data_IF_901713860475
#
_entry.id   IF_901713860475
#
_cell.length_a   1.000
_cell.length_b   1.000
_cell.length_c   1.000
_cell.angle_alpha   90.00
_cell.angle_beta   90.00
_cell.angle_gamma   90.00
#
_symmetry.space_group_name_H-M   'P 1'
#
loop_
_entity.id
_entity.type
_entity.pdbx_description
1 polymer ?
#
# COMPACT_ATOMS: atom_id res chain seq x y z
N UNK A 1 -17.72 -65.70 -6.23
CA UNK A 1 -16.95 -65.49 -6.84
C UNK A 1 -18.21 -64.23 -8.17
N UNK A 2 -17.48 -62.81 -7.81
CA UNK A 2 -17.60 -62.06 -8.85
C UNK A 2 -17.49 -60.06 -8.68
N UNK A 3 -17.18 -59.65 -8.70
CA UNK A 3 -16.24 -58.95 -8.80
C UNK A 3 -16.90 -57.38 -8.53
N UNK A 4 -16.41 -56.91 -7.60
CA UNK A 4 -16.94 -55.31 -7.40
C UNK A 4 -16.00 -54.23 -8.55
N UNK A 5 -16.69 -53.67 -9.31
CA UNK A 5 -16.26 -52.51 -9.87
C UNK A 5 -16.45 -51.30 -9.79
N UNK A 6 -15.31 -50.67 -8.71
CA UNK A 6 -15.73 -49.47 -8.16
C UNK A 6 -14.67 -48.34 -9.18
N UNK A 7 -15.41 -47.78 -10.14
CA UNK A 7 -15.00 -46.28 -10.65
C UNK A 7 -14.25 -45.33 -10.31
N UNK A 8 -13.29 -45.41 -10.38
CA UNK A 8 -12.00 -44.26 -10.00
C UNK A 8 -11.98 -43.48 -11.49
N UNK A 9 -12.64 -42.50 -11.55
CA UNK A 9 -12.54 -41.41 -12.55
C UNK A 9 -11.46 -40.50 -11.86
N UNK A 10 -10.19 -41.20 -12.43
CA UNK A 10 -8.71 -40.60 -12.29
C UNK A 10 -9.08 -39.67 -13.88
N UNK A 11 -9.31 -38.23 -12.83
CA UNK A 11 -8.94 -36.72 -13.72
C UNK A 11 -7.64 -36.72 -13.99
N UNK A 12 -6.97 -36.88 -14.78
CA UNK A 12 -5.64 -36.80 -15.50
C UNK A 12 -5.73 -35.28 -16.15
N UNK A 13 -5.29 -34.08 -15.35
CA UNK A 13 -5.58 -32.89 -16.25
C UNK A 13 -4.55 -31.81 -15.33
N UNK A 14 -3.60 -31.56 -16.72
CA UNK A 14 -2.22 -31.16 -16.65
C UNK A 14 -1.75 -30.49 -15.12
N UNK A 15 -0.81 -30.46 -14.66
CA UNK A 15 0.27 -29.82 -14.54
C UNK A 15 1.22 -28.83 -14.87
N UNK A 16 -0.02 -28.19 -15.45
CA UNK A 16 0.78 -26.39 -15.91
C UNK A 16 1.71 -26.25 -15.59
N UNK A 17 3.09 -26.36 -15.78
CA UNK A 17 4.47 -26.04 -15.35
C UNK A 17 3.91 -24.43 -15.37
N UNK A 18 4.30 -24.08 -14.45
CA UNK A 18 4.62 -22.33 -14.22
C UNK A 18 5.59 -22.39 -14.16
N UNK A 19 6.06 -22.05 -15.75
CA UNK A 19 7.67 -21.39 -15.93
C UNK A 19 7.59 -20.17 -15.09
N UNK A 20 8.74 -20.46 -14.46
CA UNK A 20 8.71 -19.28 -13.21
C UNK A 20 9.72 -18.18 -14.54
N UNK A 21 8.64 -17.34 -15.08
CA UNK A 21 9.41 -15.97 -15.65
C UNK A 21 9.61 -15.25 -14.47
N UNK A 22 10.73 -15.35 -14.22
CA UNK A 22 10.58 -14.37 -12.64
C UNK A 22 10.32 -12.48 -13.60
N UNK A 23 9.22 -12.31 -13.91
CA UNK A 23 9.44 -11.13 -14.36
C UNK A 23 9.50 -10.06 -13.17
N UNK A 24 10.68 -9.91 -13.68
CA UNK A 24 11.36 -8.67 -12.37
C UNK A 24 9.94 -7.76 -12.28
N UNK A 25 9.68 -7.13 -11.43
CA UNK A 25 8.64 -6.15 -11.05
C UNK A 25 9.52 -4.79 -10.94
N UNK A 26 9.29 -3.94 -11.85
CA UNK A 26 9.81 -2.29 -11.67
C UNK A 26 9.05 -1.87 -10.47
N UNK A 27 9.83 -1.24 -10.02
CA UNK A 27 9.82 -0.06 -8.79
C UNK A 27 8.88 0.43 -8.82
N UNK A 28 7.50 0.59 -8.21
CA UNK A 28 6.59 1.85 -8.15
C UNK A 28 7.18 2.79 -7.49
N UNK A 29 8.18 3.43 -6.69
CA UNK A 29 8.57 4.39 -6.90
C UNK A 29 10.67 4.65 -6.69
N UNK A 30 11.46 4.73 -7.29
CA UNK A 30 12.53 5.46 -6.88
C UNK A 30 13.13 6.36 -6.61
N UNK A 31 13.79 6.52 -5.36
CA UNK A 31 14.07 8.24 -4.58
C UNK A 31 15.67 7.88 -4.31
N UNK A 32 16.94 7.96 -4.89
CA UNK A 32 18.22 7.87 -5.30
C UNK A 32 18.56 6.17 -5.20
N UNK A 33 19.34 5.54 -4.49
CA UNK A 33 19.34 4.10 -4.35
C UNK A 33 18.29 3.50 -4.12
N UNK A 34 17.60 3.67 -3.26
CA UNK A 34 16.31 3.25 -2.28
C UNK A 34 14.74 3.15 -3.44
N UNK A 35 14.52 1.70 -3.31
CA UNK A 35 13.34 1.38 -4.71
C UNK A 35 12.43 1.02 -3.84
N UNK A 36 11.06 1.53 -3.73
CA UNK A 36 9.84 1.08 -3.15
C UNK A 36 9.07 -0.10 -3.86
N UNK A 37 8.18 -0.79 -3.46
CA UNK A 37 7.30 -1.82 -3.64
C UNK A 37 6.44 -1.31 -3.38
N UNK A 38 4.61 -0.97 -4.10
CA UNK A 38 3.49 -0.92 -3.10
C UNK A 38 3.08 -2.43 -3.55
N UNK A 39 3.13 -3.07 -2.67
CA UNK A 39 2.43 -4.49 -2.78
C UNK A 39 1.17 -4.16 -2.58
N UNK A 40 -0.01 -3.91 -3.66
CA UNK A 40 -1.22 -3.64 -3.47
C UNK A 40 -1.38 -2.20 -2.07
N UNK A 41 -2.81 -2.67 -1.75
CA UNK A 41 -3.14 -2.05 -0.08
C UNK A 41 -2.39 -2.85 0.74
N UNK A 42 -1.63 -3.74 0.99
CA UNK A 42 -1.15 -4.72 2.15
C UNK A 42 0.17 -3.63 3.23
N UNK A 43 1.18 -3.68 1.73
CA UNK A 43 2.38 -3.20 2.42
C UNK A 43 2.95 -3.00 1.55
N UNK A 44 3.92 -1.68 1.85
CA UNK A 44 5.13 -1.09 1.14
C UNK A 44 7.23 -1.89 1.70
N UNK A 45 6.78 -2.12 0.43
CA UNK A 45 8.67 -2.72 0.81
C UNK A 45 9.87 -1.56 -0.05
N UNK A 46 10.76 -1.44 1.27
CA UNK A 46 11.88 -0.96 0.40
C UNK A 46 12.81 -1.19 0.18
N UNK A 47 13.59 -1.79 -0.60
CA UNK A 47 14.74 -1.78 -0.69
C UNK A 47 16.20 -1.13 -1.05
N UNK A 48 16.88 -0.91 -0.03
CA UNK A 48 18.17 -0.07 0.47
C UNK A 48 19.33 -0.59 0.12
N UNK A 49 19.57 0.04 -0.99
CA UNK A 49 21.08 0.19 -1.58
C UNK A 49 22.44 1.26 -0.87
N UNK A 50 23.40 0.42 0.85
CA UNK A 50 24.01 1.32 1.36
C UNK A 50 25.75 0.85 0.87
N UNK A 51 26.16 1.42 0.43
CA UNK A 51 27.54 0.70 -0.29
C UNK A 51 27.79 -0.81 -1.20
N UNK A 52 26.68 -0.74 -1.95
CA UNK A 52 26.79 -2.14 -2.14
C UNK A 52 25.81 -3.83 -1.12
N UNK A 53 25.44 -3.24 -0.16
CA UNK A 53 24.83 -3.99 0.34
C UNK A 53 23.63 -3.51 0.45
N UNK A 54 22.40 -4.65 -0.28
CA UNK A 54 20.89 -4.67 -0.09
C UNK A 54 20.13 -5.20 1.07
N UNK A 55 19.37 -4.24 1.56
CA UNK A 55 19.13 -4.29 2.64
C UNK A 55 17.53 -4.23 2.14
N UNK A 56 16.43 -4.90 2.50
CA UNK A 56 14.88 -5.61 1.82
C UNK A 56 14.03 -5.33 3.46
N UNK A 57 13.37 -4.31 3.47
CA UNK A 57 12.37 -4.13 4.75
C UNK A 57 10.86 -4.03 3.74
N UNK A 58 9.91 -4.80 4.99
CA UNK A 58 8.62 -3.78 4.80
C UNK A 58 8.67 -2.55 5.62
N UNK A 59 8.44 -1.31 5.30
CA UNK A 59 8.53 -0.34 5.69
C UNK A 59 6.81 0.34 6.36
N UNK A 60 6.11 -0.37 6.11
CA UNK A 60 4.66 0.03 6.64
C UNK A 60 4.24 -1.42 5.87
N UNK A 61 3.52 -1.65 7.17
CA UNK A 61 2.08 -2.93 6.77
C UNK A 61 0.88 -1.78 7.04
N UNK A 62 0.12 -1.85 5.98
CA UNK A 62 -1.07 -0.84 6.00
C UNK A 62 -2.38 -1.46 6.45
N UNK A 63 -3.27 -0.80 7.54
CA UNK A 63 -4.32 -1.30 8.30
C UNK A 63 -5.64 -2.17 6.99
N UNK A 64 -5.85 -2.93 8.19
CA UNK A 64 -6.94 -3.87 6.91
C UNK A 64 -8.27 -3.01 7.23
N UNK A 65 -9.00 -2.57 6.35
CA UNK A 65 -10.14 -2.52 6.42
C UNK A 65 -11.30 -3.42 5.53
N UNK A 66 -11.85 -4.07 7.08
CA UNK A 66 -13.50 -5.45 6.47
C UNK A 66 -14.03 -4.34 5.54
N UNK A 67 -14.61 -5.16 4.64
CA UNK A 67 -16.63 -5.22 4.01
C UNK A 67 -15.36 -3.78 2.98
N UNK A 68 -14.22 -3.76 2.37
CA UNK A 68 -13.66 -2.65 1.57
C UNK A 68 -12.59 -3.56 0.72
N UNK A 69 -12.59 -3.04 -0.78
CA UNK A 69 -11.59 -3.48 -1.67
C UNK A 69 -10.66 -2.50 -2.10
N UNK A 70 -9.50 -2.80 -2.41
CA UNK A 70 -8.63 -2.27 -3.32
C UNK A 70 -8.53 -2.11 -3.96
N UNK A 71 -8.36 -0.94 -4.67
CA UNK A 71 -7.65 -0.21 -6.14
C UNK A 71 -6.95 -0.28 -6.24
N UNK A 72 -6.08 -1.10 -6.97
CA UNK A 72 -4.38 -0.98 -7.28
C UNK A 72 -4.13 -0.06 -8.45
N UNK A 73 -5.15 0.02 -9.00
CA UNK A 73 -4.69 1.08 -10.03
C UNK A 73 -4.72 2.45 -9.60
N UNK A 74 -5.46 3.05 -8.55
CA UNK A 74 -5.68 4.41 -8.01
C UNK A 74 -4.65 4.33 -7.27
N UNK A 75 -3.65 3.21 -6.75
CA UNK A 75 -2.72 3.50 -5.33
C UNK A 75 -1.62 4.01 -5.80
N UNK A 76 -0.73 5.23 -5.43
CA UNK A 76 -0.16 6.48 -5.83
C UNK A 76 1.02 6.21 -5.05
N UNK A 77 2.47 6.03 -4.56
CA UNK A 77 3.37 6.52 -4.09
C UNK A 77 3.85 7.84 -4.75
N UNK A 78 4.44 8.81 -3.60
CA UNK A 78 5.07 10.11 -4.43
C UNK A 78 6.34 10.69 -2.98
N UNK A 79 7.11 11.01 -3.34
CA UNK A 79 8.15 11.91 -2.79
C UNK A 79 7.97 13.41 -3.12
N UNK A 80 8.09 14.31 -2.38
CA UNK A 80 7.86 15.52 -2.09
C UNK A 80 9.17 16.19 -2.11
N UNK A 81 10.17 15.53 -1.49
CA UNK A 81 11.44 15.75 -1.26
C UNK A 81 11.70 15.76 0.46
N UNK A 82 10.74 15.66 0.83
CA UNK A 82 10.70 15.63 2.24
C UNK A 82 10.03 14.33 3.54
N UNK A 83 8.77 14.47 2.56
CA UNK A 83 8.21 13.10 3.08
C UNK A 83 7.64 12.20 2.08
N UNK A 84 7.74 10.97 1.96
CA UNK A 84 7.27 9.71 1.60
C UNK A 84 5.97 9.35 1.90
N UNK A 85 4.81 9.90 0.44
CA UNK A 85 3.58 9.29 0.79
C UNK A 85 2.59 8.62 -0.04
N UNK A 86 1.68 7.60 0.70
CA UNK A 86 1.55 6.39 0.37
C UNK A 86 -0.22 6.78 0.05
N UNK A 87 -0.57 6.71 -0.85
CA UNK A 87 -1.60 7.03 -1.01
C UNK A 87 -2.57 6.05 -1.81
N UNK A 88 -4.03 5.43 -1.27
CA UNK A 88 -4.43 4.30 -0.84
C UNK A 88 -5.94 4.50 -1.78
N UNK A 89 -6.69 3.69 -2.90
CA UNK A 89 -7.63 3.64 -2.77
C UNK A 89 -8.46 2.72 -2.22
N UNK A 90 -9.65 2.54 -1.47
CA UNK A 90 -10.08 1.66 -1.21
C UNK A 90 -11.86 2.08 -0.97
N UNK A 91 -12.84 1.32 -2.27
CA UNK A 91 -13.95 1.39 -1.79
C UNK A 91 -15.24 0.07 -1.02
N UNK A 92 -15.39 0.63 -0.27
CA UNK A 92 -16.74 0.10 1.06
C UNK A 92 -17.11 -0.50 0.29
N UNK A 93 -17.71 -1.83 0.69
CA UNK A 93 -18.86 -2.30 0.23
C UNK A 93 -20.42 -1.67 -0.30
N UNK A 94 -20.78 -1.79 -1.28
CA UNK A 94 -22.09 -0.89 -1.61
C UNK A 94 -22.08 0.66 -1.84
N UNK A 95 -20.60 0.81 -2.09
CA UNK A 95 -19.73 2.90 -2.11
C UNK A 95 -20.06 2.32 -3.08
N UNK A 96 -20.06 3.50 -4.35
CA UNK A 96 -19.65 3.64 -5.70
C UNK A 96 -18.46 4.44 -5.72
N UNK A 97 -17.56 5.12 -4.76
CA UNK A 97 -16.58 5.71 -4.91
C UNK A 97 -15.28 5.06 -3.87
N UNK A 98 -13.75 5.76 -4.44
CA UNK A 98 -12.85 5.59 -3.55
C UNK A 98 -12.72 6.59 -2.17
N UNK A 99 -12.67 5.78 -1.55
CA UNK A 99 -12.17 6.26 -0.24
C UNK A 99 -10.76 6.38 -0.24
N UNK A 100 -10.01 7.83 -0.12
CA UNK A 100 -8.66 7.84 -0.30
C UNK A 100 -8.19 7.83 1.27
N UNK A 101 -6.96 6.77 1.44
CA UNK A 101 -6.16 6.69 2.31
C UNK A 101 -5.05 7.32 1.95
N UNK A 102 -4.30 8.22 3.19
CA UNK A 102 -3.02 8.84 3.01
C UNK A 102 -2.06 8.32 3.83
N UNK A 103 -1.33 7.78 4.07
CA UNK A 103 0.21 7.39 4.96
C UNK A 103 1.03 8.17 4.67
N UNK A 104 1.77 8.87 5.45
CA UNK A 104 3.26 9.51 4.99
C UNK A 104 4.49 9.18 6.26
N UNK A 105 5.88 9.64 5.55
CA UNK A 105 6.62 9.02 6.76
C UNK A 105 8.12 9.94 6.29
N UNK A 106 8.81 10.49 6.96
CA UNK A 106 10.12 11.07 6.87
C UNK A 106 11.68 10.40 7.13
N UNK A 107 11.19 9.52 7.57
CA UNK A 107 12.22 8.13 8.35
C UNK A 107 12.11 6.69 7.80
N UNK A 108 11.30 6.32 6.98
CA UNK A 108 10.67 5.08 6.91
C UNK A 108 10.23 3.98 7.79
N UNK A 109 10.10 4.57 9.15
CA UNK A 109 10.00 4.02 10.42
C UNK A 109 8.74 4.28 11.29
N UNK A 110 8.89 5.63 11.04
CA UNK A 110 7.69 6.88 11.72
C UNK A 110 6.41 7.45 11.00
N UNK A 111 5.50 6.43 10.56
CA UNK A 111 4.41 6.88 9.81
C UNK A 111 3.08 7.63 10.40
N UNK A 112 2.79 8.45 9.79
CA UNK A 112 1.46 9.14 9.68
C UNK A 112 0.46 8.52 9.15
N UNK A 113 -0.76 8.66 9.29
CA UNK A 113 -2.20 8.44 8.37
C UNK A 113 -3.04 10.31 8.23
N UNK A 114 -3.71 10.21 7.62
CA UNK A 114 -3.89 11.70 6.89
C UNK A 114 -5.64 11.36 7.80
N UNK A 115 -6.31 12.09 8.61
CA UNK A 115 -7.16 12.08 9.58
C UNK A 115 -8.48 13.26 9.29
N UNK A 116 -8.47 13.61 7.92
CA UNK A 116 -8.77 14.49 7.38
C UNK A 116 -8.47 16.36 6.96
N UNK A 117 -9.49 17.05 6.56
CA UNK A 117 -9.31 18.99 6.24
C UNK A 117 -9.51 19.20 7.23
N UNK A 118 -8.82 20.33 7.90
CA UNK A 118 -8.59 21.36 9.19
C UNK A 118 -8.67 22.94 8.70
N UNK A 119 -9.25 23.59 9.02
CA UNK A 119 -9.28 25.10 8.41
C UNK A 119 -8.89 26.33 9.12
N UNK A 120 -8.12 27.05 9.12
CA UNK A 120 -7.29 27.97 9.53
C UNK A 120 -7.60 29.22 9.03
N UNK A 121 -8.54 30.20 9.35
CA UNK A 121 -8.62 31.14 8.85
C UNK A 121 -9.45 30.54 7.17
N UNK A 122 -9.02 31.36 5.80
CA UNK A 122 -9.34 30.94 5.00
C UNK A 122 -8.64 29.83 4.13
N UNK A 123 -7.47 29.45 4.81
CA UNK A 123 -6.78 28.39 4.51
C UNK A 123 -6.60 27.21 5.11
N UNK A 124 -6.35 26.07 4.17
CA UNK A 124 -7.11 24.64 3.89
C UNK A 124 -5.77 23.76 4.61
N UNK A 125 -5.88 23.06 5.46
CA UNK A 125 -4.67 22.30 5.78
C UNK A 125 -5.34 20.84 6.13
N UNK A 126 -4.15 19.49 5.70
CA UNK A 126 -4.01 18.20 6.21
C UNK A 126 -3.94 18.14 7.36
N UNK A 127 -4.77 17.48 7.87
CA UNK A 127 -4.77 17.00 9.19
C UNK A 127 -3.52 15.25 9.70
N UNK A 128 -3.03 15.27 10.27
CA UNK A 128 -2.34 14.53 10.21
C UNK A 128 -1.72 13.57 11.63
N UNK A 129 -1.98 12.09 11.83
CA UNK A 129 -1.92 11.29 12.77
C UNK A 129 -0.97 10.57 13.13
N UNK A 130 -0.11 9.41 14.54
CA UNK A 130 0.83 8.83 14.37
C UNK A 130 -0.32 7.73 13.69
N UNK A 131 0.22 6.63 13.08
CA UNK A 131 -0.47 6.02 12.70
C UNK A 131 -0.50 4.64 13.62
N UNK A 132 -1.35 4.02 14.13
CA UNK A 132 -1.82 3.25 15.45
C UNK A 132 -2.16 3.94 16.54
N UNK A 133 -2.42 5.48 16.08
CA UNK A 133 -2.64 5.96 17.36
C UNK A 133 -4.31 5.76 17.60
N UNK A 134 -4.63 5.54 18.89
CA UNK A 134 -6.50 5.96 19.50
C UNK A 134 -6.97 7.67 19.56
N UNK A 135 -6.01 8.59 20.03
CA UNK A 135 -6.17 9.91 19.72
C UNK A 135 -7.28 10.28 19.00
N UNK A 136 -8.25 10.86 18.66
CA UNK A 136 -9.30 11.83 17.68
C UNK A 136 -8.39 12.97 17.08
N UNK A 137 -7.29 13.29 17.88
CA UNK A 137 -6.44 14.73 17.23
C UNK A 137 -5.35 14.83 16.34
N UNK A 138 -5.09 15.84 15.97
CA UNK A 138 -3.62 15.67 15.09
C UNK A 138 -3.00 15.53 15.70
N UNK A 139 -1.67 15.11 14.99
CA UNK A 139 -0.21 15.71 15.70
C UNK A 139 0.56 16.16 14.93
N UNK A 140 0.23 16.99 13.38
CA UNK A 140 0.71 17.27 12.86
C UNK A 140 -0.70 18.28 11.59
N UNK A 141 -0.20 19.72 11.51
CA UNK A 141 -1.10 20.45 10.13
C UNK A 141 -0.25 20.34 9.23
N UNK A 142 -0.32 20.08 7.96
CA UNK A 142 0.27 20.61 6.75
C UNK A 142 -0.78 22.06 5.59
N UNK A 143 -0.01 22.63 5.68
CA UNK A 143 -0.81 23.71 4.86
C UNK A 143 -1.08 22.77 3.22
N UNK A 144 -1.92 22.85 2.97
CA UNK A 144 -2.35 22.51 1.83
C UNK A 144 -2.58 23.71 0.54
N UNK A 145 -1.24 23.13 -0.60
CA UNK A 145 -0.95 24.19 -1.48
C UNK A 145 -1.48 24.11 -2.40
N UNK A 146 -2.50 24.79 -3.09
CA UNK A 146 -3.32 24.21 -4.44
C UNK A 146 -2.41 24.60 -5.37
N UNK A 147 -2.03 23.65 -6.41
CA UNK A 147 -1.41 23.29 -7.54
C UNK A 147 -2.15 23.98 -8.30
N UNK A 148 -1.51 24.93 -8.92
CA UNK A 148 -1.92 25.96 -10.47
C UNK A 148 -1.19 25.29 -11.67
#
# INVERSE_FOLDING_TARGET
MCFVTALLIVACGDKSQETITTQRKQADLTVGSTKFYLNSCHSLTGVFNHNDTIKTKVILTLPTRPLSVCNNKQSQLNFDGTHLTVKICRTAFGAGGCGVEKYRTTDFENWQEYIGITWHGNEQYEAWRQLGSNSSKADEITKVVPVH
#
